data_IF_823786813894
#
_entry.id   IF_823786813894
#
_cell.length_a   1.000
_cell.length_b   1.000
_cell.length_c   1.000
_cell.angle_alpha   90.00
_cell.angle_beta   90.00
_cell.angle_gamma   90.00
#
_symmetry.space_group_name_H-M   'P 1'
#
loop_
_entity.id
_entity.type
_entity.pdbx_description
1 polymer ?
#
# COMPACT_ATOMS: atom_id res chain seq x y z
N UNK A 1 66.51 -14.55 -24.12
CA UNK A 1 64.55 -14.44 -23.51
C UNK A 1 64.79 -14.68 -25.63
N UNK A 2 64.01 -15.46 -26.26
CA UNK A 2 63.75 -15.47 -27.70
C UNK A 2 62.34 -14.83 -27.60
N UNK A 3 61.86 -13.80 -28.62
CA UNK A 3 61.02 -13.17 -29.07
C UNK A 3 60.86 -14.45 -30.13
N UNK A 4 59.61 -14.69 -30.01
CA UNK A 4 58.81 -14.82 -31.68
C UNK A 4 58.06 -14.05 -32.32
N UNK A 5 59.44 -13.12 -33.09
CA UNK A 5 58.29 -12.08 -33.82
C UNK A 5 57.72 -12.46 -34.88
N UNK A 6 55.99 -12.81 -34.61
CA UNK A 6 55.00 -13.78 -36.27
C UNK A 6 54.79 -12.26 -36.39
N UNK A 7 54.81 -11.92 -37.99
CA UNK A 7 54.10 -11.09 -38.31
C UNK A 7 52.71 -11.65 -39.05
N UNK A 8 52.41 -12.51 -38.73
CA UNK A 8 51.30 -13.43 -39.18
C UNK A 8 50.81 -14.84 -38.88
N UNK A 9 50.15 -15.02 -37.54
CA UNK A 9 49.93 -16.71 -37.35
C UNK A 9 48.14 -16.70 -37.88
N UNK A 10 48.56 -17.83 -38.83
CA UNK A 10 47.62 -18.32 -39.43
C UNK A 10 47.13 -19.78 -38.76
N UNK A 11 45.73 -20.20 -38.89
CA UNK A 11 45.63 -21.31 -38.33
C UNK A 11 45.42 -21.78 -39.42
N UNK A 12 46.24 -22.88 -39.79
CA UNK A 12 45.81 -24.15 -40.46
C UNK A 12 45.50 -25.25 -41.03
N UNK A 13 44.82 -25.22 -39.51
CA UNK A 13 44.02 -26.72 -38.91
C UNK A 13 42.40 -25.91 -38.61
N UNK A 14 41.45 -26.50 -38.84
CA UNK A 14 40.37 -26.45 -38.93
C UNK A 14 39.70 -26.62 -37.35
N UNK A 15 41.09 -27.31 -36.36
CA UNK A 15 40.71 -27.52 -35.36
C UNK A 15 41.74 -26.99 -33.92
N UNK A 16 42.38 -26.19 -34.20
CA UNK A 16 43.79 -25.78 -33.04
C UNK A 16 43.74 -24.12 -32.79
N UNK A 17 42.74 -24.42 -31.73
CA UNK A 17 43.37 -22.95 -30.81
C UNK A 17 44.78 -22.65 -30.70
N UNK A 18 44.85 -21.51 -30.49
CA UNK A 18 46.46 -21.24 -30.21
C UNK A 18 46.58 -21.37 -28.88
N UNK A 19 47.29 -21.63 -28.01
CA UNK A 19 47.51 -22.23 -26.81
C UNK A 19 49.21 -21.39 -26.18
N UNK A 20 49.23 -20.27 -25.19
CA UNK A 20 49.86 -19.82 -24.47
C UNK A 20 50.04 -20.21 -23.15
N UNK A 21 51.18 -21.22 -22.91
CA UNK A 21 51.06 -21.79 -21.60
C UNK A 21 51.87 -20.60 -20.64
N UNK A 22 51.51 -20.24 -19.49
CA UNK A 22 52.70 -19.60 -18.67
C UNK A 22 53.09 -18.38 -19.17
N UNK A 23 52.59 -17.43 -20.04
CA UNK A 23 53.14 -16.25 -20.71
C UNK A 23 51.72 -15.34 -20.60
N UNK A 24 52.07 -13.81 -20.72
CA UNK A 24 51.21 -12.61 -20.89
C UNK A 24 51.42 -12.52 -22.72
N UNK A 25 50.28 -12.67 -22.84
CA UNK A 25 50.04 -11.99 -24.84
C UNK A 25 49.93 -10.54 -24.71
N UNK A 26 51.05 -9.65 -25.01
CA UNK A 26 50.75 -8.29 -24.82
C UNK A 26 50.59 -7.42 -26.38
N UNK A 27 49.55 -6.73 -26.42
CA UNK A 27 49.44 -6.00 -27.28
C UNK A 27 49.61 -4.37 -27.34
N UNK A 28 50.39 -3.61 -28.18
CA UNK A 28 49.99 -2.59 -28.34
C UNK A 28 49.20 -1.67 -28.89
N UNK A 29 48.02 -2.58 -29.25
CA UNK A 29 46.99 -2.00 -29.85
C UNK A 29 45.80 -2.76 -30.02
N UNK A 30 44.52 -3.10 -30.44
CA UNK A 30 43.67 -3.77 -30.22
C UNK A 30 43.54 -4.81 -30.41
N UNK A 31 43.26 -6.45 -30.00
CA UNK A 31 43.34 -7.61 -30.07
C UNK A 31 41.58 -7.75 -30.47
N UNK A 32 41.29 -8.28 -31.66
CA UNK A 32 40.15 -8.22 -32.35
C UNK A 32 39.43 -10.18 -32.50
N UNK A 33 39.03 -10.60 -31.54
CA UNK A 33 38.56 -11.91 -31.80
C UNK A 33 36.80 -11.97 -31.88
N UNK A 34 36.84 -13.11 -33.01
CA UNK A 34 34.88 -13.49 -32.92
C UNK A 34 34.58 -13.78 -31.70
N UNK A 35 34.93 -14.35 -30.93
CA UNK A 35 34.87 -15.35 -29.42
C UNK A 35 35.86 -14.81 -28.41
N UNK A 36 35.76 -13.89 -27.60
CA UNK A 36 36.65 -13.98 -26.30
C UNK A 36 36.06 -15.10 -25.64
N UNK A 37 37.07 -16.44 -24.86
CA UNK A 37 36.55 -16.66 -23.49
C UNK A 37 37.24 -16.56 -22.81
N UNK A 38 37.37 -15.98 -21.22
CA UNK A 38 37.65 -15.62 -20.34
C UNK A 38 37.92 -16.64 -19.00
N UNK A 39 38.51 -17.87 -18.85
CA UNK A 39 37.78 -18.29 -17.57
C UNK A 39 38.00 -17.83 -16.44
N UNK A 40 38.89 -16.81 -16.23
CA UNK A 40 39.15 -16.34 -15.29
C UNK A 40 39.15 -14.46 -14.59
N UNK A 41 39.87 -14.03 -14.25
CA UNK A 41 39.36 -12.19 -14.42
C UNK A 41 40.05 -11.51 -15.05
N UNK A 42 39.56 -10.30 -15.49
CA UNK A 42 39.76 -9.49 -16.86
C UNK A 42 40.38 -8.49 -15.91
N UNK A 43 41.57 -7.92 -15.89
CA UNK A 43 42.02 -7.24 -15.42
C UNK A 43 42.51 -6.14 -16.19
N UNK A 44 42.52 -4.40 -16.30
CA UNK A 44 43.09 -3.72 -17.00
C UNK A 44 44.19 -3.22 -16.34
N UNK A 45 44.91 -2.63 -16.45
CA UNK A 45 45.83 -1.60 -16.57
C UNK A 45 45.23 -0.40 -16.09
N UNK A 46 44.19 0.15 -16.35
CA UNK A 46 43.17 1.01 -15.41
C UNK A 46 42.33 0.70 -14.56
N UNK A 47 42.44 -0.32 -13.56
CA UNK A 47 41.83 -0.92 -12.27
C UNK A 47 40.12 -1.58 -12.79
N UNK A 48 39.73 -1.89 -13.82
CA UNK A 48 38.87 -2.49 -14.78
C UNK A 48 38.94 -3.59 -14.51
N UNK A 49 38.19 -4.94 -13.52
CA UNK A 49 38.62 -6.09 -13.51
C UNK A 49 36.48 -6.43 -13.53
N UNK A 50 36.43 -7.17 -14.47
CA UNK A 50 35.12 -8.29 -14.71
C UNK A 50 35.25 -9.12 -14.06
N UNK A 51 34.58 -9.26 -12.92
CA UNK A 51 34.56 -10.37 -11.92
C UNK A 51 33.80 -11.65 -12.73
N UNK A 52 34.31 -12.67 -12.51
CA UNK A 52 33.33 -13.86 -12.90
C UNK A 52 32.07 -13.82 -13.22
N UNK A 53 31.18 -14.42 -14.16
CA UNK A 53 29.84 -14.12 -13.96
C UNK A 53 29.37 -15.79 -13.80
N UNK A 54 30.43 -16.82 -13.35
CA UNK A 54 29.63 -18.19 -12.51
C UNK A 54 28.89 -18.03 -11.37
N UNK A 55 27.79 -18.37 -11.68
CA UNK A 55 26.77 -18.52 -10.44
C UNK A 55 26.08 -16.56 -10.32
N UNK A 56 26.06 -16.13 -11.30
CA UNK A 56 25.97 -14.78 -11.23
C UNK A 56 24.04 -14.52 -12.17
N UNK A 57 24.00 -15.40 -12.40
CA UNK A 57 22.11 -15.61 -12.72
C UNK A 57 21.10 -14.50 -11.99
N UNK A 58 20.86 -13.85 -13.14
CA UNK A 58 19.96 -12.97 -12.59
C UNK A 58 20.74 -11.66 -12.11
N UNK A 59 21.79 -11.13 -12.07
CA UNK A 59 22.26 -9.97 -10.87
C UNK A 59 23.17 -9.82 -12.17
N UNK A 60 23.01 -8.22 -12.21
CA UNK A 60 23.80 -7.25 -13.05
C UNK A 60 24.79 -6.64 -12.31
N UNK A 61 25.98 -6.18 -13.34
CA UNK A 61 26.82 -5.11 -12.70
C UNK A 61 27.11 -3.89 -12.71
N UNK A 62 27.46 -3.96 -11.56
CA UNK A 62 27.14 -2.54 -10.42
C UNK A 62 28.68 -1.76 -10.30
N UNK A 63 29.12 -0.96 -10.30
CA UNK A 63 30.25 0.23 -9.88
C UNK A 63 29.81 1.25 -8.79
N UNK A 64 31.02 1.25 -8.00
CA UNK A 64 30.54 2.07 -6.80
C UNK A 64 31.72 3.56 -7.42
N UNK A 65 32.34 3.40 -8.99
CA UNK A 65 33.65 4.53 -9.29
C UNK A 65 34.90 3.50 -9.15
N UNK A 66 35.18 3.08 -7.78
CA UNK A 66 35.95 2.29 -7.94
C UNK A 66 36.50 0.94 -7.82
N UNK A 67 35.15 0.37 -8.06
CA UNK A 67 35.11 -1.49 -7.92
C UNK A 67 33.66 -1.32 -8.98
N UNK A 68 34.16 -2.55 -9.45
CA UNK A 68 32.99 -3.32 -10.32
C UNK A 68 32.26 -4.83 -9.33
N UNK A 69 31.48 -5.09 -9.23
CA UNK A 69 30.61 -6.16 -8.58
C UNK A 69 29.32 -6.39 -9.02
N UNK A 70 28.93 -8.07 -8.89
CA UNK A 70 27.71 -8.32 -9.73
C UNK A 70 26.98 -7.94 -8.34
N UNK A 71 25.67 -7.64 -8.64
CA UNK A 71 25.02 -6.81 -7.46
C UNK A 71 23.65 -7.98 -8.06
N UNK A 72 22.52 -8.66 -7.20
CA UNK A 72 21.81 -9.12 -7.09
C UNK A 72 20.45 -7.52 -7.70
N UNK A 73 19.60 -7.83 -8.47
CA UNK A 73 18.98 -6.91 -8.04
C UNK A 73 17.37 -7.40 -6.84
N UNK A 74 18.30 -6.77 -5.99
CA UNK A 74 17.09 -6.86 -4.86
C UNK A 74 15.67 -6.25 -5.09
N UNK A 75 14.57 -7.13 -5.35
CA UNK A 75 13.25 -7.00 -5.46
C UNK A 75 13.63 -5.60 -5.99
N UNK A 76 13.44 -4.44 -7.07
CA UNK A 76 12.96 -3.33 -7.38
C UNK A 76 11.76 -3.41 -8.03
N UNK A 77 10.89 -4.45 -7.87
CA UNK A 77 9.82 -4.99 -8.64
C UNK A 77 8.91 -3.98 -7.65
N UNK A 78 8.02 -2.89 -8.61
CA UNK A 78 7.10 -1.72 -8.07
C UNK A 78 5.80 -2.51 -6.60
N UNK A 79 5.96 -3.83 -6.97
CA UNK A 79 5.40 -4.68 -5.89
C UNK A 79 5.58 -4.98 -4.84
N UNK A 80 4.33 -4.09 -3.70
CA UNK A 80 4.76 -5.06 -2.59
C UNK A 80 5.19 -6.39 -2.40
N UNK A 81 5.70 -6.17 -0.73
CA UNK A 81 6.43 -7.73 -0.57
C UNK A 81 5.70 -8.35 0.37
N UNK A 82 4.69 -7.57 0.92
CA UNK A 82 3.40 -8.44 1.36
C UNK A 82 2.70 -6.99 1.78
N UNK A 83 1.14 -7.69 2.79
CA UNK A 83 0.24 -6.86 2.51
C UNK A 83 -0.31 -6.88 3.89
N UNK A 84 -0.19 -5.82 5.10
CA UNK A 84 -0.92 -6.36 6.36
C UNK A 84 -2.53 -5.63 5.96
N UNK A 85 -3.72 -5.90 6.73
CA UNK A 85 -4.94 -5.53 6.90
C UNK A 85 -5.40 -5.78 8.52
N UNK A 86 -5.98 -4.33 9.17
CA UNK A 86 -5.68 -4.15 10.58
C UNK A 86 -7.57 -4.34 10.11
N UNK A 87 -8.49 -4.46 11.01
CA UNK A 87 -9.86 -4.26 11.03
C UNK A 87 -9.98 -4.33 12.65
N UNK A 88 -8.80 -4.40 13.34
CA UNK A 88 -8.88 -3.99 15.15
C UNK A 88 -7.94 -3.45 15.42
N UNK A 89 -7.53 -2.98 16.47
CA UNK A 89 -6.53 -1.74 16.87
C UNK A 89 -5.42 -2.98 17.86
N UNK A 90 -3.99 -2.62 17.15
CA UNK A 90 -2.86 -3.31 17.52
C UNK A 90 -1.31 -2.70 17.55
N UNK A 91 -0.24 -3.23 16.90
CA UNK A 91 0.99 -2.92 16.74
C UNK A 91 1.11 -3.49 15.35
N UNK A 92 1.80 -2.98 14.23
CA UNK A 92 2.14 -3.51 13.66
C UNK A 92 3.64 -3.46 13.99
N UNK A 93 4.20 -4.53 13.56
CA UNK A 93 5.52 -4.90 14.01
C UNK A 93 6.31 -4.79 12.18
N UNK A 94 7.30 -3.54 12.43
CA UNK A 94 8.20 -3.74 11.16
C UNK A 94 8.81 -5.58 10.65
N UNK A 95 8.70 -5.82 9.83
CA UNK A 95 9.15 -7.64 8.82
C UNK A 95 10.26 -7.05 8.93
N UNK A 96 11.29 -8.07 8.46
CA UNK A 96 12.68 -7.96 7.65
C UNK A 96 12.72 -7.43 7.07
N UNK A 97 12.97 -6.53 6.82
CA UNK A 97 14.11 -6.42 5.37
C UNK A 97 13.05 -5.49 4.32
N UNK A 98 12.03 -4.99 5.63
CA UNK A 98 10.73 -4.25 5.26
C UNK A 98 11.64 -2.60 5.47
N UNK A 99 11.55 -1.12 4.37
CA UNK A 99 12.15 -0.01 4.26
C UNK A 99 11.27 0.73 4.25
N UNK A 100 10.39 0.75 3.61
CA UNK A 100 9.08 1.65 3.31
C UNK A 100 7.62 1.20 3.27
N UNK A 101 7.14 1.51 3.54
CA UNK A 101 5.57 1.56 3.72
C UNK A 101 4.21 2.42 3.27
N UNK A 102 3.53 1.98 2.41
CA UNK A 102 2.08 2.78 1.62
C UNK A 102 1.05 2.40 2.62
N UNK A 103 0.73 3.05 3.42
CA UNK A 103 -0.61 2.96 3.95
C UNK A 103 -1.75 3.75 3.88
N UNK A 104 -2.61 2.95 4.63
CA UNK A 104 -3.96 3.46 4.27
C UNK A 104 -5.20 3.53 5.13
N UNK A 105 -5.55 4.81 5.63
CA UNK A 105 -6.36 4.66 6.94
C UNK A 105 -7.45 5.36 6.86
N UNK A 106 -8.73 4.44 6.65
CA UNK A 106 -9.86 4.68 6.84
C UNK A 106 -10.67 4.84 8.44
N UNK A 107 -11.07 5.83 8.60
CA UNK A 107 -12.03 5.87 10.24
C UNK A 107 -13.38 4.89 9.82
N UNK A 108 -13.81 4.96 11.15
CA UNK A 108 -15.43 4.01 11.35
C UNK A 108 -16.35 5.43 10.53
N UNK A 109 -17.46 5.05 10.26
CA UNK A 109 -18.68 5.45 9.83
C UNK A 109 -19.89 6.20 10.75
N UNK A 110 -20.37 6.87 11.07
CA UNK A 110 -21.36 7.58 11.74
C UNK A 110 -22.44 6.60 11.84
N UNK A 111 -23.60 6.41 12.82
CA UNK A 111 -25.06 5.54 12.70
C UNK A 111 -25.71 6.41 12.45
N UNK A 112 -26.69 5.84 11.86
CA UNK A 112 -28.34 6.52 11.14
C UNK A 112 -29.34 6.77 12.27
N UNK A 113 -30.20 7.60 12.29
CA UNK A 113 -31.50 7.53 12.86
C UNK A 113 -32.92 6.50 12.39
N UNK A 114 -33.52 6.57 13.61
CA UNK A 114 -34.92 6.25 12.72
C UNK A 114 -35.81 7.19 12.54
N UNK A 115 -35.20 8.01 12.00
CA UNK A 115 -36.13 9.54 11.71
C UNK A 115 -36.03 9.81 9.99
N UNK A 116 -35.41 9.00 9.45
CA UNK A 116 -35.06 9.53 8.03
C UNK A 116 -33.27 9.69 7.83
N UNK A 117 -32.74 10.62 8.99
CA UNK A 117 -31.30 10.86 8.54
C UNK A 117 -30.03 9.59 8.64
N UNK A 118 -29.62 9.76 7.63
CA UNK A 118 -28.42 8.99 7.84
C UNK A 118 -27.23 9.21 8.35
N UNK A 119 -26.14 8.13 9.08
CA UNK A 119 -24.95 8.40 9.30
C UNK A 119 -23.79 8.99 8.25
N UNK A 120 -23.40 9.78 8.42
CA UNK A 120 -22.17 9.97 7.15
C UNK A 120 -20.60 8.52 7.42
N UNK A 121 -19.54 8.46 6.15
CA UNK A 121 -18.78 8.06 5.95
C UNK A 121 -17.65 8.56 7.09
N UNK A 122 -16.59 7.74 7.43
CA UNK A 122 -15.32 8.01 8.09
C UNK A 122 -14.03 8.52 7.07
N UNK A 123 -13.48 9.50 7.17
CA UNK A 123 -12.50 10.36 6.71
C UNK A 123 -11.73 8.84 6.01
N UNK A 124 -10.84 9.15 4.95
CA UNK A 124 -9.43 8.53 4.51
C UNK A 124 -8.24 9.36 4.24
N UNK A 125 -7.23 8.89 4.75
CA UNK A 125 -5.92 9.07 4.43
C UNK A 125 -4.84 8.21 3.92
N UNK A 126 -3.95 8.31 3.42
CA UNK A 126 -2.90 7.94 2.64
C UNK A 126 -1.40 8.46 3.10
N UNK A 127 -0.39 7.40 3.36
CA UNK A 127 1.15 8.21 3.81
C UNK A 127 1.75 7.17 3.03
N UNK A 128 3.05 7.45 2.30
CA UNK A 128 3.90 6.26 2.23
C UNK A 128 5.08 7.05 3.55
N UNK A 129 5.79 5.85 4.12
CA UNK A 129 6.45 6.21 5.20
C UNK A 129 7.79 5.66 4.70
N UNK A 130 9.02 6.43 5.33
CA UNK A 130 10.21 5.61 5.45
C UNK A 130 10.27 4.67 6.92
N UNK A 131 10.09 3.43 7.09
CA UNK A 131 10.31 2.96 8.25
C UNK A 131 11.66 2.38 8.34
N UNK A 132 12.56 2.47 7.79
CA UNK A 132 14.21 2.09 7.92
C UNK A 132 14.69 1.93 9.58
N UNK A 133 14.30 3.05 9.91
CA UNK A 133 15.00 3.15 11.62
C UNK A 133 13.46 3.08 12.53
N UNK A 134 12.88 2.15 12.29
CA UNK A 134 11.52 2.59 13.07
C UNK A 134 11.38 0.37 13.28
N UNK A 135 11.05 0.36 14.01
CA UNK A 135 10.69 -1.39 14.40
C UNK A 135 9.20 -1.67 15.10
N UNK A 136 8.43 -0.77 15.00
CA UNK A 136 6.73 -0.79 15.23
C UNK A 136 5.93 0.11 15.69
N UNK A 137 4.87 0.86 14.90
CA UNK A 137 3.38 1.56 15.31
C UNK A 137 2.09 1.12 15.65
N UNK A 138 1.76 1.94 16.73
CA UNK A 138 0.66 1.63 17.19
C UNK A 138 -0.40 1.51 15.63
N UNK A 139 -1.34 1.03 15.92
CA UNK A 139 -2.60 1.02 14.67
C UNK A 139 -3.87 0.87 15.78
N UNK A 140 -4.64 2.17 15.73
CA UNK A 140 -5.95 2.20 15.91
C UNK A 140 -6.60 1.86 15.05
N UNK A 141 -8.18 1.35 14.98
CA UNK A 141 -8.77 1.35 14.85
C UNK A 141 -10.66 1.50 14.74
N UNK A 142 -10.83 3.19 14.38
CA UNK A 142 -12.12 3.15 14.99
C UNK A 142 -13.35 2.20 14.80
N UNK A 143 -14.25 2.13 15.58
CA UNK A 143 -15.53 1.31 15.18
C UNK A 143 -16.16 2.53 14.82
N UNK A 144 -17.16 1.56 14.02
CA UNK A 144 -18.84 2.37 13.86
C UNK A 144 -19.03 3.33 15.08
N UNK A 145 -19.95 4.04 14.60
CA UNK A 145 -21.24 4.55 15.23
C UNK A 145 -22.43 3.70 15.49
N UNK A 146 -22.85 3.60 16.21
CA UNK A 146 -24.15 3.14 17.11
C UNK A 146 -25.35 4.05 15.95
N UNK A 147 -25.97 3.16 15.74
CA UNK A 147 -27.27 3.79 15.14
C UNK A 147 -28.67 4.52 16.20
N UNK A 148 -29.75 4.98 16.30
CA UNK A 148 -30.46 5.44 16.96
C UNK A 148 -32.00 5.07 16.57
N UNK A 149 -32.58 5.06 17.85
CA UNK A 149 -34.05 5.29 17.61
C UNK A 149 -34.84 6.46 16.93
N UNK A 150 -36.14 6.73 17.32
CA UNK A 150 -36.65 8.02 16.71
C UNK A 150 -36.34 9.31 17.46
N UNK A 151 -36.04 9.21 18.85
CA UNK A 151 -35.91 10.32 19.41
C UNK A 151 -34.36 10.39 20.24
N UNK A 152 -33.72 9.98 19.42
CA UNK A 152 -31.81 10.61 19.65
C UNK A 152 -30.95 10.74 19.00
N UNK A 153 -29.73 11.22 19.10
CA UNK A 153 -28.75 11.42 18.72
C UNK A 153 -27.80 10.01 18.27
N UNK A 154 -27.67 9.26 16.73
CA UNK A 154 -26.72 8.25 16.51
C UNK A 154 -25.24 8.64 17.01
N UNK A 155 -24.43 7.07 17.18
CA UNK A 155 -23.31 8.01 17.51
C UNK A 155 -22.58 7.74 16.43
N UNK A 156 -21.27 8.89 16.75
CA UNK A 156 -20.14 9.00 15.92
C UNK A 156 -19.52 7.89 15.59
N UNK A 157 -18.49 7.43 14.30
CA UNK A 157 -17.59 6.95 14.34
C UNK A 157 -16.37 7.04 15.22
N UNK A 158 -15.44 5.99 15.24
CA UNK A 158 -14.42 6.30 16.07
C UNK A 158 -12.88 6.66 14.62
N UNK A 159 -12.50 7.60 15.54
CA UNK A 159 -11.04 7.74 14.38
C UNK A 159 -10.13 6.49 14.41
N UNK A 160 -9.35 6.25 13.39
CA UNK A 160 -8.38 5.70 12.76
C UNK A 160 -7.19 6.06 12.50
N UNK A 161 -6.25 5.57 13.30
CA UNK A 161 -4.57 6.21 13.01
C UNK A 161 -3.68 4.73 12.94
N UNK A 162 -2.51 5.50 12.31
CA UNK A 162 -1.07 4.44 12.25
C UNK A 162 -0.40 5.51 12.82
N UNK A 163 0.29 5.50 13.90
CA UNK A 163 0.73 6.16 14.55
C UNK A 163 0.88 7.32 14.43
N UNK A 164 1.80 8.47 14.57
CA UNK A 164 1.69 9.87 13.54
C UNK A 164 1.96 9.94 12.32
N UNK A 165 2.04 8.47 11.11
CA UNK A 165 1.88 9.06 10.13
C UNK A 165 0.74 9.04 9.32
N UNK A 166 -0.57 8.47 9.54
CA UNK A 166 -1.72 8.75 8.78
C UNK A 166 -2.65 8.76 9.68
N UNK A 167 -3.70 9.20 9.72
CA UNK A 167 -4.69 9.19 11.35
C UNK A 167 -6.04 10.16 9.97
N UNK A 168 -7.13 9.94 10.54
CA UNK A 168 -8.36 10.13 9.75
C UNK A 168 -9.85 9.89 10.75
N UNK A 169 -10.76 10.82 10.94
CA UNK A 169 -11.71 10.92 11.90
C UNK A 169 -12.77 10.15 11.80
N UNK A 170 -13.64 10.27 12.25
CA UNK A 170 -14.81 9.02 12.13
C UNK A 170 -15.92 10.32 12.10
N UNK A 171 -16.66 9.13 10.65
CA UNK A 171 -18.30 10.41 10.16
C UNK A 171 -18.85 10.20 11.38
N UNK A 172 -20.04 11.62 11.38
CA UNK A 172 -20.95 11.89 11.94
C UNK A 172 -22.40 11.22 12.09
N UNK A 173 -22.69 11.06 13.10
CA UNK A 173 -23.91 10.45 13.42
C UNK A 173 -25.25 11.13 12.77
N UNK A 174 -25.96 10.66 12.93
CA UNK A 174 -27.53 10.82 12.45
C UNK A 174 -27.68 12.22 13.32
N UNK A 175 -28.63 13.04 13.50
CA UNK A 175 -28.54 14.19 14.62
C UNK A 175 -30.11 14.86 13.96
N UNK A 176 -31.39 14.13 15.02
CA UNK A 176 -32.91 14.59 14.61
C UNK A 176 -32.71 16.37 14.47
N UNK A 177 -32.01 17.04 15.78
CA UNK A 177 -32.30 18.20 15.51
C UNK A 177 -31.44 19.41 14.55
N UNK A 178 -30.54 18.30 13.38
CA UNK A 178 -30.54 19.09 12.25
C UNK A 178 -31.59 18.67 11.32
N UNK A 179 -33.08 18.70 11.74
CA UNK A 179 -33.64 18.53 10.30
C UNK A 179 -33.40 18.84 8.85
N UNK A 180 -33.08 18.35 7.87
CA UNK A 180 -33.16 19.01 6.63
C UNK A 180 -31.11 18.65 6.63
N UNK A 181 -29.98 18.79 7.56
CA UNK A 181 -28.65 18.60 6.84
C UNK A 181 -28.23 17.36 7.58
N UNK A 182 -28.07 16.71 6.39
CA UNK A 182 -27.16 15.24 6.09
C UNK A 182 -25.89 15.18 7.32
N UNK A 183 -25.91 14.22 8.38
CA UNK A 183 -24.59 13.45 8.96
C UNK A 183 -22.81 14.31 8.22
N UNK A 184 -22.17 15.04 8.62
CA UNK A 184 -20.85 15.03 8.31
C UNK A 184 -20.06 14.40 7.98
N UNK A 185 -19.66 14.09 6.72
CA UNK A 185 -18.50 13.27 6.51
C UNK A 185 -17.06 13.28 7.29
N UNK A 186 -16.35 12.10 7.70
CA UNK A 186 -15.36 12.20 8.58
C UNK A 186 -14.15 13.06 7.90
N UNK A 187 -12.92 13.75 9.27
CA UNK A 187 -12.12 14.52 8.55
C UNK A 187 -11.03 13.59 7.83
N UNK A 188 -10.56 13.89 7.14
CA UNK A 188 -8.87 13.19 6.91
C UNK A 188 -7.80 14.11 7.84
N UNK A 189 -7.16 13.64 9.20
CA UNK A 189 -6.56 14.99 10.22
C UNK A 189 -5.09 14.78 9.54
N UNK A 190 -4.36 13.65 8.74
CA UNK A 190 -2.77 13.73 9.06
C UNK A 190 -2.95 12.45 7.61
N UNK A 191 -1.90 12.60 6.83
CA UNK A 191 -1.35 11.76 5.65
C UNK A 191 -1.18 13.22 4.15
N UNK A 192 -0.91 12.01 3.30
CA UNK A 192 -0.52 12.61 2.19
C UNK A 192 -1.35 12.77 1.38
N UNK A 193 -2.00 12.01 1.09
CA UNK A 193 -3.47 11.92 0.34
C UNK A 193 -4.56 11.89 1.37
N UNK A 194 -5.30 12.98 1.33
CA UNK A 194 -6.61 12.88 1.96
C UNK A 194 -7.97 13.40 1.50
N UNK A 195 -8.84 12.46 1.98
CA UNK A 195 -10.25 12.32 1.78
C UNK A 195 -10.99 12.22 2.13
N UNK A 196 -11.98 13.13 2.63
CA UNK A 196 -13.07 13.59 3.22
C UNK A 196 -14.03 12.08 2.88
N UNK A 197 -14.63 11.39 4.40
CA UNK A 197 -16.06 10.59 4.02
C UNK A 197 -17.19 11.35 3.61
N UNK A 198 -17.63 10.39 2.79
CA UNK A 198 -19.12 10.99 1.93
C UNK A 198 -20.36 11.50 3.20
N UNK A 199 -20.99 12.45 3.20
CA UNK A 199 -21.97 12.76 3.83
C UNK A 199 -23.24 12.32 4.08
N UNK A 200 -24.24 12.06 5.18
CA UNK A 200 -25.27 10.99 5.13
C UNK A 200 -26.11 12.17 4.40
N UNK A 201 -27.57 11.60 4.38
CA UNK A 201 -28.36 12.20 3.82
C UNK A 201 -29.43 12.64 4.84
N UNK A 202 -29.67 14.19 4.94
CA UNK A 202 -30.73 14.35 5.51
C UNK A 202 -32.63 14.30 5.60
N UNK A 203 -33.14 14.67 6.30
CA UNK A 203 -34.33 14.10 6.21
C UNK A 203 -35.23 14.85 4.96
N UNK A 204 -36.17 14.74 4.56
CA UNK A 204 -36.94 15.25 3.14
C UNK A 204 -38.62 15.03 3.78
N UNK A 205 -39.19 16.22 3.89
CA UNK A 205 -40.33 15.80 3.86
C UNK A 205 -41.52 15.67 2.42
N UNK A 206 -42.07 14.25 2.13
CA UNK A 206 -42.91 13.40 2.77
C UNK A 206 -40.89 12.72 3.30
N UNK A 207 -40.78 11.64 4.49
CA UNK A 207 -39.88 11.22 5.18
C UNK A 207 -39.51 10.16 3.91
N UNK A 208 -38.70 10.75 3.14
CA UNK A 208 -37.32 9.87 2.59
C UNK A 208 -36.58 9.00 3.30
N UNK A 209 -36.01 7.25 3.12
CA UNK A 209 -35.24 7.04 3.68
C UNK A 209 -33.89 7.66 2.70
N UNK A 210 -32.73 7.55 3.73
CA UNK A 210 -31.60 7.67 3.50
C UNK A 210 -30.49 7.04 3.67
N UNK A 211 -29.74 6.69 2.52
CA UNK A 211 -28.66 6.10 2.29
C UNK A 211 -27.59 6.64 2.96
N UNK A 212 -26.90 5.67 4.00
CA UNK A 212 -25.49 6.22 4.81
C UNK A 212 -24.46 6.63 3.76
N UNK A 213 -23.38 7.87 3.78
CA UNK A 213 -22.39 8.02 3.49
C UNK A 213 -21.63 7.11 3.07
N UNK A 214 -21.01 6.60 1.63
CA UNK A 214 -20.41 6.20 1.24
C UNK A 214 -18.54 6.08 1.60
N UNK A 215 -18.16 5.17 1.86
CA UNK A 215 -16.24 5.76 2.48
C UNK A 215 -15.15 5.62 1.05
N UNK A 216 -14.58 5.30 0.82
CA UNK A 216 -13.31 5.78 0.14
C UNK A 216 -13.23 3.92 -0.51
N UNK A 217 -13.70 3.09 0.33
CA UNK A 217 -13.81 1.35 0.04
C UNK A 217 -15.10 0.99 -0.69
N UNK A 218 -16.21 1.67 -0.93
CA UNK A 218 -17.29 1.79 -1.33
C UNK A 218 -18.76 2.21 -1.33
N UNK A 219 -19.52 1.78 -1.31
CA UNK A 219 -20.99 1.80 -0.86
C UNK A 219 -21.67 1.62 0.50
N UNK A 220 -22.45 2.56 1.03
CA UNK A 220 -23.32 2.20 2.62
C UNK A 220 -23.97 1.17 2.47
N UNK A 221 -24.37 1.25 3.27
CA UNK A 221 -25.73 -0.03 3.20
C UNK A 221 -26.98 0.47 2.62
N UNK A 222 -27.67 -0.06 1.94
CA UNK A 222 -29.41 0.76 1.69
C UNK A 222 -30.11 0.72 2.42
N UNK A 223 -30.60 1.29 2.35
CA UNK A 223 -31.94 1.70 2.93
C UNK A 223 -32.99 0.75 2.88
N UNK A 224 -33.61 0.37 3.99
CA UNK A 224 -34.91 -1.11 3.84
C UNK A 224 -35.92 -0.05 4.54
N UNK A 225 -37.15 -0.83 3.35
CA UNK A 225 -38.43 -0.37 3.71
C UNK A 225 -39.13 -1.22 5.02
N UNK A 226 -38.54 -2.08 5.80
CA UNK A 226 -39.19 -2.99 6.24
C UNK A 226 -38.16 -3.98 7.71
N UNK A 227 -38.58 -3.62 8.66
CA UNK A 227 -38.40 -4.94 9.62
C UNK A 227 -37.13 -4.45 10.35
N UNK A 228 -36.90 -4.27 11.16
CA UNK A 228 -35.66 -4.44 12.16
C UNK A 228 -34.70 -5.50 12.06
N UNK A 229 -35.00 -6.85 11.14
CA UNK A 229 -34.34 -7.69 10.72
C UNK A 229 -33.65 -7.41 9.39
N UNK A 230 -34.46 -6.56 8.85
CA UNK A 230 -33.45 -6.16 7.17
C UNK A 230 -32.14 -5.13 7.72
N UNK A 231 -32.71 -4.55 8.23
CA UNK A 231 -31.25 -3.54 8.74
C UNK A 231 -30.26 -3.84 9.14
N UNK A 232 -30.35 -5.01 10.00
CA UNK A 232 -29.12 -6.14 10.54
C UNK A 232 -28.88 -6.90 9.56
N UNK A 233 -29.47 -7.11 8.77
CA UNK A 233 -28.83 -8.05 7.75
C UNK A 233 -27.90 -7.68 6.53
N UNK A 234 -28.13 -6.23 6.12
CA UNK A 234 -27.78 -5.69 5.45
C UNK A 234 -25.94 -5.18 6.13
N UNK A 235 -25.78 -4.92 7.30
CA UNK A 235 -24.89 -4.59 7.90
C UNK A 235 -23.97 -5.22 7.07
N UNK A 236 -23.56 -6.22 6.76
CA UNK A 236 -22.60 -7.33 5.98
C UNK A 236 -21.89 -6.50 4.28
N UNK A 237 -22.98 -6.22 3.76
CA UNK A 237 -22.97 -5.10 2.33
C UNK A 237 -22.38 -3.76 2.41
N UNK A 238 -22.15 -3.17 3.69
CA UNK A 238 -21.47 -1.93 3.85
C UNK A 238 -19.84 -1.94 3.56
N UNK A 239 -19.58 -1.00 3.02
CA UNK A 239 -17.69 -0.91 3.01
C UNK A 239 -17.39 -0.72 4.65
N UNK A 240 -15.85 -1.14 4.66
CA UNK A 240 -15.34 -0.37 5.68
C UNK A 240 -15.32 1.33 5.62
N UNK A 241 -16.00 1.68 6.71
CA UNK A 241 -16.02 2.87 7.30
C UNK A 241 -17.55 3.89 7.01
N UNK A 242 -18.29 3.05 6.05
CA UNK A 242 -19.34 3.37 5.61
C UNK A 242 -20.59 4.03 6.84
N UNK A 243 -21.17 4.89 6.46
CA UNK A 243 -22.07 5.58 7.41
C UNK A 243 -23.50 4.63 7.38
N UNK A 244 -24.32 4.40 8.67
CA UNK A 244 -25.11 3.89 8.82
C UNK A 244 -26.18 4.30 8.05
N UNK A 245 -26.96 3.38 7.69
CA UNK A 245 -28.54 3.85 7.10
C UNK A 245 -29.37 4.26 7.71
N UNK A 246 -30.25 4.87 7.64
CA UNK A 246 -31.80 5.75 7.98
C UNK A 246 -32.51 4.65 8.49
N UNK A 247 -33.82 4.33 9.43
CA UNK A 247 -35.00 3.83 9.73
C UNK A 247 -35.99 4.07 9.41
N UNK A 248 -36.94 3.73 9.30
CA UNK A 248 -38.05 4.42 9.55
C UNK A 248 -38.97 4.16 11.37
N UNK A 249 -39.31 5.36 11.73
CA UNK A 249 -40.36 4.77 12.64
C UNK A 249 -41.38 4.12 13.02
N UNK A 250 -41.42 3.27 13.73
CA UNK A 250 -40.27 3.05 15.09
C UNK A 250 -38.60 2.32 15.14
N UNK A 251 -38.51 2.01 14.26
CA UNK A 251 -37.47 1.52 13.57
C UNK A 251 -36.24 2.27 14.26
N UNK A 252 -35.35 1.40 14.63
CA UNK A 252 -33.58 1.88 15.02
C UNK A 252 -33.17 2.01 13.61
N UNK A 253 -32.30 3.38 13.16
CA UNK A 253 -31.56 3.39 11.98
C UNK A 253 -29.87 2.39 12.24
N UNK A 254 -29.51 2.38 11.08
CA UNK A 254 -28.14 1.09 11.04
C UNK A 254 -26.90 1.95 11.67
N UNK A 255 -26.08 0.72 12.37
CA UNK A 255 -24.70 1.05 12.51
C UNK A 255 -24.01 1.90 11.67
N UNK A 256 -23.24 2.66 12.02
CA UNK A 256 -21.83 2.68 10.71
C UNK A 256 -21.22 1.59 10.63
N UNK A 257 -20.25 1.58 9.68
CA UNK A 257 -19.29 0.41 9.87
C UNK A 257 -17.87 1.08 10.28
N UNK A 258 -17.21 -0.07 10.87
CA UNK A 258 -15.97 0.09 11.68
C UNK A 258 -15.00 0.42 10.32
N UNK A 259 -13.75 1.09 10.51
CA UNK A 259 -12.64 1.42 10.01
C UNK A 259 -11.84 0.43 9.69
N UNK A 260 -10.96 0.53 9.24
CA UNK A 260 -9.62 -0.40 8.39
C UNK A 260 -8.22 0.56 7.96
N UNK A 261 -6.90 -0.19 8.59
CA UNK A 261 -5.79 0.35 7.97
C UNK A 261 -5.60 -0.73 7.36
N UNK A 262 -5.20 -0.81 6.11
CA UNK A 262 -4.14 -1.54 4.96
C UNK A 262 -2.40 -0.63 4.93
N UNK A 263 -1.94 -2.06 5.05
CA UNK A 263 -0.17 -1.56 4.87
C UNK A 263 0.42 -2.32 3.39
N UNK A 264 0.55 -1.68 2.81
CA UNK A 264 1.86 -1.92 1.76
C UNK A 264 3.45 -2.06 1.93
N UNK A 265 3.77 -3.00 1.88
CA UNK A 265 5.29 -3.26 2.69
C UNK A 265 6.11 -3.67 1.61
N UNK A 266 7.29 -2.31 1.71
CA UNK A 266 8.15 -2.89 0.96
C UNK A 266 9.68 -2.90 1.21
N UNK A 267 10.59 -3.69 0.13
CA UNK A 267 12.17 -3.65 1.05
C UNK A 267 12.69 -1.94 0.04
#
# INVERSE_FOLDING_TARGET
MTRLNVAQVKDLSNQGGMSFSGGAITSNGSLTVDKLVINGTVSGSSGYIIPSQSGQAGSFLYTNGSNISWQNVSGGGGAPNSISVYNSSTTWNKPSGIRRIWVKCTAGGGGGSGYGESGAAGGHTESFVDVTNINSISVSVGGGGSGTNYSGRAGNGGTSSFGNYCSSGGGQGANRNQQHEGALGGNPNQGSVRIYGGSGQGHRNPPGLGHGGCSFWGGAAPTTHRNQQWAQRYRGHAAYGAGGSSGRNPERGGDGRQGIIVVYEFN
#
